data_IF_487573012137
#
_entry.id   IF_487573012137
#
_cell.length_a   1.000
_cell.length_b   1.000
_cell.length_c   1.000
_cell.angle_alpha   90.00
_cell.angle_beta   90.00
_cell.angle_gamma   90.00
#
_symmetry.space_group_name_H-M   'P 1'
#
loop_
_entity.id
_entity.type
_entity.pdbx_description
1 polymer ?
#
# COMPACT_ATOMS: atom_id res chain seq x y z
N UNK A 1 -23.79 5.32 -10.15
CA UNK A 1 -21.97 5.87 -9.02
C UNK A 1 -21.88 7.53 -9.39
N UNK A 2 -21.54 8.37 -8.23
CA UNK A 2 -21.21 9.79 -8.61
C UNK A 2 -19.74 9.63 -8.79
N UNK A 3 -19.53 10.44 -10.11
CA UNK A 3 -18.36 10.63 -10.84
C UNK A 3 -17.70 11.55 -9.87
N UNK A 4 -16.65 10.88 -8.92
CA UNK A 4 -15.83 12.23 -8.27
C UNK A 4 -15.13 12.78 -9.17
N UNK A 5 -15.45 13.86 -10.11
CA UNK A 5 -15.08 14.84 -10.32
C UNK A 5 -14.32 15.91 -9.64
N UNK A 6 -13.08 15.15 -9.13
CA UNK A 6 -12.41 16.52 -8.50
C UNK A 6 -11.95 17.42 -9.68
N UNK A 7 -12.39 18.38 -10.36
CA UNK A 7 -11.51 18.97 -11.29
C UNK A 7 -10.48 19.21 -10.84
N UNK A 8 -9.19 18.84 -11.96
CA UNK A 8 -8.05 18.53 -12.14
C UNK A 8 -7.57 19.65 -12.09
N UNK A 9 -8.16 21.26 -12.35
CA UNK A 9 -7.63 23.12 -12.51
C UNK A 9 -7.57 22.70 -10.86
N UNK A 10 -7.99 22.22 -9.88
CA UNK A 10 -7.56 22.84 -8.50
C UNK A 10 -6.31 22.36 -8.01
N UNK A 11 -5.67 21.45 -8.62
CA UNK A 11 -4.54 20.78 -8.44
C UNK A 11 -3.02 21.49 -8.72
N UNK A 12 -2.09 21.72 -7.64
CA UNK A 12 -1.30 22.48 -7.81
C UNK A 12 0.11 22.05 -7.60
N UNK A 13 0.47 20.79 -7.15
CA UNK A 13 1.33 20.04 -6.99
C UNK A 13 1.23 18.50 -7.07
N UNK A 14 2.15 17.76 -7.42
CA UNK A 14 2.23 16.52 -7.56
C UNK A 14 3.60 15.89 -7.17
N UNK A 15 3.06 15.00 -5.80
CA UNK A 15 4.44 14.20 -4.70
C UNK A 15 4.24 12.95 -5.33
N UNK A 16 5.20 12.28 -5.82
CA UNK A 16 5.42 11.11 -6.16
C UNK A 16 6.21 10.42 -5.12
N UNK A 17 6.27 9.25 -4.22
CA UNK A 17 7.31 8.80 -3.01
C UNK A 17 6.92 7.25 -3.38
N UNK A 18 8.01 6.38 -3.84
CA UNK A 18 8.39 5.62 -4.16
C UNK A 18 8.68 4.90 -2.54
N UNK A 19 8.14 3.86 -2.99
CA UNK A 19 7.98 3.03 -1.41
C UNK A 19 8.97 1.90 -1.31
N UNK A 20 9.64 1.72 0.09
CA UNK A 20 10.86 0.31 -0.10
C UNK A 20 10.30 -0.87 -0.81
N UNK A 21 10.89 -1.51 -1.60
CA UNK A 21 10.81 -3.43 -1.30
C UNK A 21 10.89 -3.99 -0.43
N UNK A 22 10.99 -5.34 -0.31
CA UNK A 22 11.46 -6.06 0.10
C UNK A 22 10.73 -7.45 0.37
N UNK A 23 11.09 -8.46 1.42
CA UNK A 23 10.26 -9.65 1.71
C UNK A 23 9.30 -9.78 1.79
N UNK A 24 7.97 -10.33 1.50
CA UNK A 24 6.67 -10.10 2.33
C UNK A 24 6.30 -11.37 2.69
N UNK A 25 5.48 -11.70 4.06
CA UNK A 25 5.20 -12.59 4.44
C UNK A 25 3.51 -11.85 5.25
N UNK A 26 2.54 -12.81 5.12
CA UNK A 26 1.18 -12.94 5.82
C UNK A 26 1.35 -14.26 6.85
N UNK A 27 0.93 -13.65 8.20
CA UNK A 27 0.60 -14.65 9.34
C UNK A 27 -0.53 -14.21 8.95
N UNK A 28 -1.40 -15.83 9.42
CA UNK A 28 -2.72 -15.80 9.77
C UNK A 28 -3.01 -16.78 11.03
N UNK A 29 -3.57 -16.02 12.46
CA UNK A 29 -3.66 -16.66 13.29
C UNK A 29 -4.90 -16.80 13.75
N UNK A 30 -5.63 -18.11 14.41
CA UNK A 30 -6.87 -18.45 15.14
C UNK A 30 -6.48 -18.00 16.46
N UNK A 31 -7.27 -17.29 17.25
CA UNK A 31 -7.42 -16.70 18.82
C UNK A 31 -8.47 -17.63 19.36
N UNK A 32 -7.83 -17.83 20.60
CA UNK A 32 -8.94 -18.48 21.80
C UNK A 32 -9.83 -17.47 22.59
N UNK A 33 -8.98 -16.06 22.37
CA UNK A 33 -10.04 -15.11 23.22
C UNK A 33 -9.31 -13.71 22.48
N UNK A 34 -10.14 -12.38 23.21
CA UNK A 34 -9.91 -11.57 22.84
C UNK A 34 -8.59 -11.05 23.65
N UNK A 35 -7.93 -11.74 24.28
CA UNK A 35 -6.52 -11.22 25.30
C UNK A 35 -5.40 -11.64 24.34
N UNK A 36 -5.69 -12.84 23.57
CA UNK A 36 -4.77 -13.42 22.90
C UNK A 36 -5.01 -12.93 21.45
N UNK A 37 -5.44 -12.45 21.09
CA UNK A 37 -5.60 -11.13 19.75
C UNK A 37 -5.08 -9.82 19.88
N UNK A 38 -5.08 -9.59 21.43
CA UNK A 38 -4.52 -7.96 21.88
C UNK A 38 -2.95 -8.08 22.13
N UNK A 39 -2.47 -9.53 23.06
CA UNK A 39 -1.19 -9.95 22.15
C UNK A 39 -0.29 -10.01 21.25
N UNK A 40 -0.89 -10.61 20.47
CA UNK A 40 -0.79 -10.55 19.02
C UNK A 40 -0.60 -9.08 18.31
N UNK A 41 -1.74 -8.70 18.28
CA UNK A 41 -1.79 -7.18 17.70
C UNK A 41 -0.36 -6.40 18.62
N UNK A 42 -0.44 -6.59 19.71
CA UNK A 42 0.82 -5.69 20.28
C UNK A 42 2.29 -6.13 19.87
N UNK A 43 2.35 -7.31 19.34
CA UNK A 43 4.03 -8.00 18.94
C UNK A 43 3.77 -7.41 17.42
N UNK A 44 3.01 -7.00 16.83
CA UNK A 44 3.02 -6.81 15.06
C UNK A 44 3.00 -5.26 15.57
N UNK A 45 2.42 -4.29 16.25
CA UNK A 45 2.34 -2.71 16.52
C UNK A 45 3.91 -2.60 17.00
N UNK A 46 4.76 -3.34 17.74
CA UNK A 46 6.29 -2.94 18.02
C UNK A 46 7.61 -3.44 16.94
N UNK A 47 6.53 -4.22 15.80
CA UNK A 47 7.72 -4.49 14.60
C UNK A 47 7.51 -3.28 13.44
N UNK A 48 6.35 -2.85 13.96
CA UNK A 48 6.15 -0.92 13.24
C UNK A 48 7.33 -0.12 13.28
N UNK A 49 8.51 -0.39 13.85
CA UNK A 49 9.41 0.18 14.11
C UNK A 49 10.60 -0.15 12.96
N UNK A 50 10.54 -1.27 13.12
CA UNK A 50 11.48 -2.39 12.12
C UNK A 50 11.17 -2.47 10.21
N UNK A 51 9.91 -2.77 10.48
CA UNK A 51 9.43 -3.22 9.27
C UNK A 51 7.93 -3.09 8.66
N UNK A 52 7.17 -3.05 7.30
CA UNK A 52 6.17 -2.63 7.76
C UNK A 52 5.24 -3.49 8.04
N UNK A 53 3.89 -2.97 8.58
CA UNK A 53 3.28 -3.89 9.02
C UNK A 53 1.42 -3.42 9.01
N UNK A 54 0.94 -4.64 8.35
CA UNK A 54 -0.30 -3.79 8.03
C UNK A 54 -1.28 -4.95 8.60
N UNK A 55 -2.30 -4.77 9.62
CA UNK A 55 -3.52 -6.31 9.76
C UNK A 55 -4.10 -5.55 8.91
N UNK A 56 -4.73 -7.09 8.26
CA UNK A 56 -6.01 -7.41 7.23
C UNK A 56 -7.37 -8.14 7.85
N UNK A 57 -7.20 -8.41 9.37
CA UNK A 57 -8.02 -8.93 9.73
C UNK A 57 -8.26 -8.88 11.31
N UNK A 58 -9.45 -9.21 11.93
CA UNK A 58 -9.84 -8.60 13.56
C UNK A 58 -10.68 -9.73 14.36
N UNK A 59 -10.86 -10.33 15.20
CA UNK A 59 -11.99 -11.21 15.65
C UNK A 59 -11.36 -12.58 15.99
N UNK A 60 -11.75 -13.81 15.58
CA UNK A 60 -11.59 -14.81 16.17
C UNK A 60 -10.78 -15.39 15.41
N UNK A 61 -10.05 -14.94 13.99
CA UNK A 61 -9.08 -14.87 12.78
C UNK A 61 -8.35 -13.80 12.98
N UNK A 62 -7.36 -13.34 13.15
CA UNK A 62 -6.57 -12.35 13.02
C UNK A 62 -5.77 -12.46 12.13
N UNK A 63 -5.26 -11.67 11.19
CA UNK A 63 -4.34 -11.54 10.06
C UNK A 63 -3.13 -10.26 9.66
N UNK A 64 -1.72 -10.56 9.50
CA UNK A 64 -1.08 -9.19 9.23
C UNK A 64 -0.30 -9.77 8.13
N UNK A 65 -0.08 -8.45 7.20
CA UNK A 65 0.49 -8.66 6.25
C UNK A 65 1.92 -7.64 6.63
N UNK A 66 3.28 -8.31 6.51
CA UNK A 66 4.26 -7.56 6.25
C UNK A 66 4.87 -7.04 5.43
N UNK A 67 6.05 -6.49 5.48
CA UNK A 67 7.10 -6.45 4.66
C UNK A 67 8.27 -5.54 5.54
N UNK A 68 9.72 -6.59 5.02
CA UNK A 68 10.99 -6.31 6.00
C UNK A 68 11.71 -5.94 4.66
N UNK A 69 12.89 -5.18 4.76
CA UNK A 69 13.82 -5.13 3.94
C UNK A 69 14.78 -6.44 4.09
N UNK A 70 15.53 -6.85 2.42
CA UNK A 70 16.30 -8.32 2.47
C UNK A 70 16.88 -8.39 3.73
N UNK A 71 17.84 -7.18 4.21
CA UNK A 71 18.52 -7.74 5.36
C UNK A 71 17.82 -8.08 6.61
N UNK A 72 16.46 -7.79 6.40
CA UNK A 72 15.44 -8.22 7.81
C UNK A 72 14.77 -9.31 7.60
N UNK A 73 15.53 -10.32 6.99
CA UNK A 73 14.86 -11.92 6.84
C UNK A 73 14.71 -12.11 7.85
N UNK A 74 15.39 -12.24 8.87
CA UNK A 74 15.39 -13.30 10.00
C UNK A 74 14.31 -12.78 10.77
N UNK A 75 13.85 -11.20 10.85
CA UNK A 75 13.31 -10.81 11.78
C UNK A 75 11.62 -11.46 11.07
N UNK A 76 11.27 -12.27 10.19
CA UNK A 76 10.58 -12.73 9.58
C UNK A 76 10.23 -14.33 10.51
N UNK A 77 11.10 -14.67 10.26
CA UNK A 77 11.26 -16.37 10.89
C UNK A 77 11.04 -16.35 12.54
N UNK A 78 11.45 -15.47 13.19
CA UNK A 78 11.34 -15.04 14.64
C UNK A 78 9.99 -14.81 14.78
N UNK A 79 9.26 -14.16 14.04
CA UNK A 79 7.29 -13.89 14.42
C UNK A 79 6.95 -15.08 13.63
N UNK A 80 7.40 -16.00 13.16
CA UNK A 80 7.03 -16.97 13.23
C UNK A 80 7.13 -18.06 13.88
N UNK A 81 8.43 -18.11 14.45
CA UNK A 81 8.30 -19.03 15.83
C UNK A 81 7.90 -18.55 16.72
N UNK A 82 7.75 -17.30 17.19
CA UNK A 82 7.22 -16.60 18.29
C UNK A 82 5.59 -17.13 18.05
N UNK A 83 5.12 -17.22 16.91
CA UNK A 83 3.62 -17.13 16.90
C UNK A 83 3.67 -18.48 17.02
N UNK A 84 4.25 -19.43 16.23
CA UNK A 84 3.87 -20.72 16.24
C UNK A 84 4.17 -21.40 17.68
N UNK A 85 4.85 -20.91 18.22
CA UNK A 85 5.02 -21.37 20.19
C UNK A 85 3.82 -20.73 20.78
N UNK A 86 3.14 -19.73 20.50
CA UNK A 86 2.50 -19.62 21.74
C UNK A 86 0.73 -19.49 21.48
N UNK A 87 0.76 -19.86 19.83
CA UNK A 87 -0.70 -19.68 19.52
C UNK A 87 -0.89 -21.11 18.77
N UNK A 88 -2.08 -21.96 19.19
CA UNK A 88 -2.52 -22.82 18.57
C UNK A 88 -2.97 -23.39 17.09
N UNK A 89 -2.86 -22.27 16.52
CA UNK A 89 -2.68 -22.49 14.86
C UNK A 89 -2.28 -20.94 14.39
N UNK A 90 -1.59 -21.49 13.38
CA UNK A 90 -0.79 -20.50 12.70
C UNK A 90 0.12 -20.80 11.61
N UNK A 91 -0.36 -20.34 10.60
CA UNK A 91 -0.46 -20.35 9.11
C UNK A 91 0.21 -19.36 8.34
N UNK A 92 1.82 -19.76 7.92
CA UNK A 92 2.32 -18.70 7.24
C UNK A 92 2.72 -18.60 6.01
N UNK A 93 2.41 -17.73 4.91
CA UNK A 93 2.72 -17.23 3.81
C UNK A 93 4.05 -16.42 3.39
N UNK A 94 4.95 -16.50 2.91
CA UNK A 94 5.91 -15.87 2.36
C UNK A 94 6.18 -14.83 1.01
N UNK A 95 4.75 -14.54 0.83
CA UNK A 95 4.48 -13.64 -0.27
C UNK A 95 3.24 -13.14 0.19
N UNK A 96 2.53 -12.18 -0.93
CA UNK A 96 1.20 -11.61 -1.01
C UNK A 96 0.57 -11.29 -2.45
N UNK A 97 -0.35 -12.00 -2.20
CA UNK A 97 -1.36 -12.00 -3.81
C UNK A 97 -2.46 -12.22 -3.53
N UNK A 98 -3.27 -12.40 -4.49
CA UNK A 98 -4.58 -12.66 -4.83
C UNK A 98 -5.65 -13.79 -3.66
N UNK A 99 -4.67 -15.07 -4.44
CA UNK A 99 -5.19 -16.17 -4.03
C UNK A 99 -5.15 -16.11 -2.05
N UNK A 100 -3.46 -15.82 -1.82
CA UNK A 100 -3.62 -15.05 -0.22
C UNK A 100 -4.15 -14.40 0.26
N UNK A 101 -5.09 -13.41 -0.14
CA UNK A 101 -5.71 -12.66 0.07
C UNK A 101 -7.27 -12.84 -0.03
N UNK A 102 -7.73 -13.92 -0.99
CA UNK A 102 -8.85 -14.46 -0.89
C UNK A 102 -9.10 -15.62 0.00
N UNK A 103 -8.33 -16.53 0.31
CA UNK A 103 -7.72 -17.23 1.39
C UNK A 103 -8.24 -16.41 2.89
N UNK A 104 -7.91 -15.28 3.24
CA UNK A 104 -8.17 -14.27 4.54
C UNK A 104 -9.49 -14.00 4.63
N UNK A 105 -9.60 -13.74 3.14
CA UNK A 105 -11.29 -13.23 3.05
C UNK A 105 -12.23 -14.34 3.61
N UNK A 106 -12.20 -15.25 3.15
CA UNK A 106 -13.09 -16.75 3.29
C UNK A 106 -13.09 -17.25 4.87
N UNK A 107 -11.39 -17.37 5.40
CA UNK A 107 -11.40 -17.27 6.48
C UNK A 107 -12.04 -16.34 7.54
N UNK A 108 -11.91 -15.30 7.09
CA UNK A 108 -12.97 -14.40 7.96
C UNK A 108 -14.51 -14.37 7.95
N UNK A 109 -14.89 -14.92 6.91
CA UNK A 109 -16.37 -15.15 7.04
C UNK A 109 -16.69 -16.54 8.06
N UNK A 110 -15.81 -17.30 7.49
CA UNK A 110 -16.24 -18.96 7.95
C UNK A 110 -16.12 -18.06 9.81
N UNK A 111 -15.09 -17.85 10.01
CA UNK A 111 -14.59 -17.71 11.84
C UNK A 111 -15.55 -16.28 12.45
N UNK A 112 -16.52 -15.49 11.10
CA UNK A 112 -17.33 -13.99 12.06
C UNK A 112 -16.36 -13.57 11.80
N UNK A 113 -14.84 -13.54 11.52
CA UNK A 113 -13.98 -11.87 11.84
C UNK A 113 -14.30 -11.31 11.07
N UNK A 114 -13.56 -9.70 11.22
CA UNK A 114 -13.90 -8.57 10.28
C UNK A 114 -12.26 -8.72 9.45
N UNK A 115 -12.65 -8.55 7.85
CA UNK A 115 -11.44 -8.21 7.29
C UNK A 115 -11.60 -6.65 7.44
N UNK A 116 -10.36 -6.20 7.60
CA UNK A 116 -10.04 -4.78 7.23
C UNK A 116 -10.02 -3.89 5.74
N UNK A 117 -10.24 -2.81 5.62
CA UNK A 117 -9.91 -2.09 4.28
C UNK A 117 -8.30 -2.24 4.11
N UNK A 118 -8.40 -2.58 2.35
CA UNK A 118 -7.19 -2.90 1.62
C UNK A 118 -7.21 -1.59 0.69
N UNK A 119 -5.83 -1.33 0.47
CA UNK A 119 -5.02 -0.26 -0.72
C UNK A 119 -5.40 -1.15 -1.98
N UNK A 120 -6.06 -0.78 -2.63
CA UNK A 120 -5.71 -1.23 -4.62
C UNK A 120 -5.00 -0.77 -5.01
N UNK A 121 -3.92 -1.18 -6.27
CA UNK A 121 -3.65 -0.84 -7.48
C UNK A 121 -4.78 0.36 -8.01
N UNK A 122 -4.16 1.83 -8.57
CA UNK A 122 -5.49 2.03 -9.55
C UNK A 122 -5.55 1.98 -10.43
N UNK A 123 -4.16 1.65 -11.46
CA UNK A 123 -4.26 0.74 -12.62
C UNK A 123 -5.28 -0.73 -13.14
N UNK A 124 -4.30 -1.34 -11.99
CA UNK A 124 -5.09 -2.71 -12.60
C UNK A 124 -6.24 -3.30 -11.38
N UNK A 125 -6.30 -2.50 -10.14
CA UNK A 125 -7.26 -3.03 -9.12
C UNK A 125 -7.06 -3.46 -8.37
N UNK A 126 -5.46 -4.65 -8.57
CA UNK A 126 -4.82 -5.72 -7.59
C UNK A 126 -5.19 -4.83 -6.33
N UNK A 127 -5.42 -5.68 -5.28
CA UNK A 127 -5.34 -5.81 -3.55
C UNK A 127 -3.85 -5.43 -3.39
N UNK A 128 -3.03 -4.02 -2.65
CA UNK A 128 -1.58 -4.01 -2.83
C UNK A 128 -1.72 -3.25 -1.17
N UNK A 129 -1.37 -4.16 -0.35
CA UNK A 129 -1.02 -4.05 0.93
C UNK A 129 0.08 -2.74 1.24
N UNK A 130 1.17 -2.81 0.29
CA UNK A 130 2.35 -1.60 -0.12
C UNK A 130 2.84 -1.20 -0.65
N UNK A 131 1.69 -0.43 -1.84
CA UNK A 131 2.16 -0.06 -3.28
C UNK A 131 3.64 0.44 -3.15
N UNK A 132 3.98 -0.51 -4.12
CA UNK A 132 5.11 0.40 -4.81
C UNK A 132 5.79 1.53 -5.02
N UNK A 133 4.44 2.47 -5.44
CA UNK A 133 4.51 4.04 -6.03
C UNK A 133 3.17 4.41 -5.22
N UNK A 134 3.45 5.28 -4.37
CA UNK A 134 2.60 6.60 -4.16
C UNK A 134 2.19 7.75 -4.35
N UNK A 135 1.43 8.21 -5.31
CA UNK A 135 1.25 9.66 -5.85
C UNK A 135 0.48 10.38 -5.61
N UNK A 136 0.68 11.56 -4.85
CA UNK A 136 -0.11 12.80 -4.20
C UNK A 136 -0.51 13.53 -4.72
N UNK A 137 -1.63 14.38 -5.07
CA UNK A 137 -1.86 15.57 -5.78
C UNK A 137 -3.04 16.73 -4.84
N UNK A 138 -1.76 17.54 -4.51
CA UNK A 138 -2.30 18.56 -3.69
C UNK A 138 -2.88 19.99 -4.21
N UNK A 139 -3.62 20.58 -3.51
CA UNK A 139 -4.15 21.69 -4.32
C UNK A 139 -2.84 22.81 -3.80
N UNK A 140 -3.56 24.43 -3.77
CA UNK A 140 -2.53 25.43 -3.70
C UNK A 140 -2.41 25.26 -2.10
N UNK A 141 -2.97 25.27 -1.12
CA UNK A 141 -2.80 25.67 0.20
C UNK A 141 -1.94 24.38 0.62
N UNK A 142 -1.44 23.15 -0.32
CA UNK A 142 -0.59 22.24 -0.18
C UNK A 142 -1.80 21.08 0.94
N UNK A 143 -2.84 20.91 1.03
CA UNK A 143 -3.74 19.79 1.28
C UNK A 143 -3.59 18.63 0.17
N UNK A 144 -3.75 17.58 0.50
CA UNK A 144 -3.61 16.11 -0.43
C UNK A 144 -5.34 16.01 -0.73
N UNK A 145 -5.76 16.46 -2.10
CA UNK A 145 -6.78 16.29 -2.87
C UNK A 145 -7.03 14.74 -2.81
N UNK A 146 -5.63 13.88 -3.54
CA UNK A 146 -6.04 12.76 -3.80
C UNK A 146 -4.73 12.00 -3.75
N UNK A 147 -4.95 10.79 -3.27
CA UNK A 147 -3.65 9.84 -3.01
C UNK A 147 -3.93 8.99 -4.45
N UNK A 148 -3.07 7.97 -4.62
CA UNK A 148 -2.94 7.03 -5.55
C UNK A 148 -2.10 6.29 -4.90
N UNK A 149 -2.50 4.79 -5.14
CA UNK A 149 -1.25 3.55 -5.07
C UNK A 149 -1.10 2.86 -6.04
N UNK A 150 -0.18 2.20 -6.53
CA UNK A 150 0.22 1.53 -7.75
C UNK A 150 1.15 0.22 -7.01
N UNK A 151 0.86 -1.01 -7.74
CA UNK A 151 1.34 -2.03 -7.30
C UNK A 151 3.01 -1.96 -8.21
N UNK A 152 4.11 -2.69 -7.74
CA UNK A 152 5.37 -3.01 -8.57
C UNK A 152 5.39 -3.49 -10.40
N UNK A 153 4.34 -4.45 -10.12
CA UNK A 153 4.15 -4.57 -11.77
C UNK A 153 3.37 -3.68 -12.65
N UNK A 154 2.80 -2.45 -12.05
CA UNK A 154 2.25 -1.61 -12.83
C UNK A 154 3.45 -0.36 -12.81
N UNK A 155 3.70 0.02 -12.15
CA UNK A 155 5.31 1.04 -12.04
C UNK A 155 6.36 0.28 -12.84
N UNK A 156 7.06 -1.19 -12.80
CA UNK A 156 7.71 -1.34 -13.70
C UNK A 156 7.40 -1.74 -15.04
N UNK A 157 6.03 -2.02 -15.69
CA UNK A 157 5.57 -1.56 -16.68
C UNK A 157 5.79 -0.27 -17.24
N UNK A 158 5.81 0.61 -16.79
CA UNK A 158 5.77 1.95 -16.89
C UNK A 158 7.07 2.28 -17.00
N UNK A 159 7.79 2.39 -18.57
CA UNK A 159 9.12 2.65 -19.07
C UNK A 159 8.92 4.01 -19.07
N UNK A 160 10.18 4.69 -18.72
CA UNK A 160 10.15 6.49 -19.01
C UNK A 160 11.27 6.96 -18.62
N UNK A 161 12.22 7.62 -19.72
CA UNK A 161 13.03 8.06 -19.71
C UNK A 161 13.34 9.23 -18.20
N UNK A 162 12.35 9.99 -17.76
CA UNK A 162 12.85 10.94 -16.82
C UNK A 162 11.44 10.46 -15.84
N UNK A 163 11.32 11.25 -14.75
CA UNK A 163 10.25 10.80 -13.52
C UNK A 163 8.93 11.84 -14.14
N UNK A 164 9.23 13.09 -14.98
CA UNK A 164 8.33 13.59 -15.56
C UNK A 164 7.42 12.76 -15.93
N UNK A 165 8.17 12.32 -17.02
CA UNK A 165 7.64 11.33 -18.22
C UNK A 165 6.72 10.02 -17.37
N UNK A 166 7.48 9.59 -16.35
CA UNK A 166 7.04 8.56 -15.54
C UNK A 166 5.29 8.66 -14.99
N UNK A 167 5.47 10.02 -14.05
CA UNK A 167 4.50 10.14 -13.39
C UNK A 167 3.28 10.79 -14.53
N UNK A 168 3.54 11.48 -15.41
CA UNK A 168 2.08 11.33 -16.64
C UNK A 168 1.85 9.72 -17.15
N UNK A 169 2.56 8.98 -17.17
CA UNK A 169 2.17 7.67 -17.72
C UNK A 169 1.79 7.07 -16.92
N UNK A 170 2.04 7.08 -15.56
CA UNK A 170 1.62 6.50 -14.37
C UNK A 170 0.05 7.19 -14.57
N UNK A 171 -0.28 8.22 -14.20
CA UNK A 171 -1.69 9.03 -14.01
C UNK A 171 -2.46 8.24 -15.25
N UNK A 172 -1.91 8.68 -16.26
CA UNK A 172 -2.60 8.67 -18.31
C UNK A 172 -3.27 7.00 -18.03
N UNK A 173 -2.55 5.73 -17.13
CA UNK A 173 -3.01 4.93 -16.99
C UNK A 173 -3.87 4.08 -15.78
N UNK A 174 -3.98 5.24 -14.79
CA UNK A 174 -4.98 5.41 -13.91
C UNK A 174 -6.83 5.43 -14.27
N UNK A 175 -7.47 4.43 -13.67
CA UNK A 175 -8.51 4.19 -13.89
C UNK A 175 -9.57 5.59 -13.94
N UNK A 176 -9.30 6.71 -13.16
CA UNK A 176 -10.03 7.55 -12.76
C UNK A 176 -9.49 8.79 -13.64
N UNK A 177 -8.63 8.71 -14.88
CA UNK A 177 -8.13 9.34 -15.91
C UNK A 177 -8.06 10.83 -15.80
N UNK A 178 -6.90 10.95 -15.65
CA UNK A 178 -6.08 12.28 -15.14
C UNK A 178 -5.87 13.08 -16.62
N UNK A 179 -6.68 12.99 -17.44
CA UNK A 179 -6.39 13.85 -18.85
C UNK A 179 -6.04 15.39 -18.67
N UNK A 180 -6.25 15.96 -17.74
CA UNK A 180 -5.85 17.45 -17.70
C UNK A 180 -4.35 17.38 -17.24
N UNK A 181 -3.80 16.68 -16.42
CA UNK A 181 -2.37 16.27 -15.90
C UNK A 181 -1.46 16.39 -17.09
N UNK A 182 -2.05 14.95 -17.93
CA UNK A 182 -1.12 14.44 -19.43
C UNK A 182 -0.90 15.62 -20.15
N UNK A 183 -1.22 16.99 -20.49
CA UNK A 183 -0.86 17.82 -21.01
C UNK A 183 -0.34 19.25 -20.05
N UNK A 184 -0.19 18.95 -18.99
CA UNK A 184 0.00 20.02 -17.77
C UNK A 184 1.72 20.12 -18.22
N UNK A 185 2.18 21.37 -17.80
CA UNK A 185 3.56 21.63 -17.70
C UNK A 185 4.08 21.27 -16.27
N UNK A 186 4.61 20.34 -16.24
CA UNK A 186 5.33 19.47 -14.91
C UNK A 186 6.85 20.54 -14.48
N UNK A 187 6.65 21.57 -13.53
CA UNK A 187 8.36 22.02 -13.20
C UNK A 187 9.05 20.93 -11.95
N UNK A 188 9.63 20.49 -11.80
CA UNK A 188 10.06 19.56 -10.74
C UNK A 188 10.42 20.67 -9.95
N UNK A 189 10.32 20.83 -8.55
CA UNK A 189 10.93 20.94 -7.51
C UNK A 189 12.07 20.55 -7.22
N UNK A 190 13.19 21.89 -6.30
CA UNK A 190 14.54 20.86 -5.74
C UNK A 190 13.79 20.66 -4.76
N UNK A 191 14.35 18.52 -4.42
CA UNK A 191 14.08 18.10 -3.12
C UNK A 191 15.18 17.49 -2.92
N UNK A 192 15.98 17.79 -1.85
CA UNK A 192 17.11 16.65 -1.85
C UNK A 192 16.79 15.34 -1.16
N UNK A 193 15.63 14.85 -0.98
CA UNK A 193 15.12 14.20 -0.38
C UNK A 193 14.09 13.26 -1.11
N UNK A 194 13.27 12.17 -1.30
CA UNK A 194 12.12 11.91 -1.09
C UNK A 194 10.99 12.31 -0.41
N UNK A 195 9.87 13.03 -0.83
CA UNK A 195 9.34 12.39 -2.29
C UNK A 195 9.74 13.45 -3.39
N UNK A 196 9.53 13.51 -4.62
CA UNK A 196 9.78 14.24 -5.41
C UNK A 196 8.32 14.47 -6.17
N UNK A 197 8.81 16.25 -5.95
CA UNK A 197 7.43 16.88 -6.25
C UNK A 197 7.51 17.97 -7.75
N UNK A 198 6.34 18.01 -8.32
CA UNK A 198 6.14 18.39 -9.02
C UNK A 198 5.38 19.73 -9.40
N UNK A 199 5.84 20.82 -9.67
CA UNK A 199 4.37 22.07 -9.52
C UNK A 199 3.76 21.70 -10.81
N UNK A 200 2.54 21.82 -11.01
CA UNK A 200 1.72 21.94 -12.54
C UNK A 200 1.11 23.44 -12.58
N UNK A 201 1.94 23.90 -13.90
CA UNK A 201 1.65 25.00 -14.36
C UNK A 201 0.45 24.74 -15.21
N UNK A 202 -0.63 25.67 -15.33
CA UNK A 202 -1.97 25.74 -15.92
C UNK A 202 -1.30 25.99 -17.15
N UNK A 203 -1.62 25.38 -18.14
CA UNK A 203 -1.11 25.73 -19.45
C UNK A 203 -2.17 26.76 -19.96
N UNK A 204 -1.68 28.02 -20.60
CA UNK A 204 -2.67 28.96 -21.06
C UNK A 204 -3.44 28.37 -22.00
#
# INVERSE_FOLDING_TARGET
MPKDQTSVESISEISIDPQPSGLRAVYMVETRSTEEAAEISRLFDELKSQIQVRQLSKGKFVSYVVQAHESDSTTLDEVEDILKSNCGFVVTQRSFDEIIYRIVKELCSDTGSKLLPMSHCNICGRTEPFPSMVVSLSGENGQVKICRNYCGSCTARTTAPSNKEFVRSLLAADKKNFRGIEQAELIRRPSRNQPIRFKIKAGI
#
